data_IF_459474452937
#
_entry.id   IF_459474452937
#
_cell.length_a   1.000
_cell.length_b   1.000
_cell.length_c   1.000
_cell.angle_alpha   90.00
_cell.angle_beta   90.00
_cell.angle_gamma   90.00
#
_symmetry.space_group_name_H-M   'P 1'
#
loop_
_entity.id
_entity.type
_entity.pdbx_description
1 polymer ?
#
# COMPACT_ATOMS: atom_id res chain seq x y z
N UNK A 1 46.51 -38.93 -6.25
CA UNK A 1 46.79 -38.58 -8.12
C UNK A 1 45.37 -37.88 -8.39
N UNK A 2 45.26 -36.56 -8.99
CA UNK A 2 46.27 -35.73 -9.40
C UNK A 2 45.33 -34.09 -10.01
N UNK A 3 45.94 -33.18 -9.55
CA UNK A 3 45.58 -32.05 -9.95
C UNK A 3 44.43 -31.29 -10.15
N UNK A 4 44.48 -30.24 -9.61
CA UNK A 4 44.77 -28.67 -10.04
C UNK A 4 44.91 -28.15 -11.39
N UNK A 5 44.77 -27.08 -11.22
CA UNK A 5 44.65 -26.05 -12.29
C UNK A 5 43.69 -25.52 -13.49
N UNK A 6 43.24 -24.14 -13.44
CA UNK A 6 43.74 -22.95 -13.44
C UNK A 6 42.99 -21.65 -13.88
N UNK A 7 42.82 -21.07 -13.14
CA UNK A 7 43.51 -19.42 -13.38
C UNK A 7 42.57 -18.99 -14.45
N UNK A 8 42.08 -17.64 -14.04
CA UNK A 8 41.64 -15.87 -15.03
C UNK A 8 40.71 -15.29 -14.34
N UNK A 9 41.21 -14.07 -14.37
CA UNK A 9 40.17 -13.06 -14.73
C UNK A 9 39.55 -11.88 -13.58
N UNK A 10 40.95 -11.19 -13.59
CA UNK A 10 40.56 -9.94 -12.19
C UNK A 10 40.16 -8.91 -13.35
N UNK A 11 38.88 -8.32 -13.07
CA UNK A 11 38.31 -7.31 -14.33
C UNK A 11 37.30 -6.39 -12.74
N UNK A 12 38.22 -5.49 -12.69
CA UNK A 12 38.29 -4.26 -11.39
C UNK A 12 37.38 -3.25 -12.61
N UNK A 13 36.16 -2.81 -12.26
CA UNK A 13 35.02 -2.18 -12.72
C UNK A 13 35.48 -0.70 -11.73
N UNK A 14 35.85 -0.18 -12.30
CA UNK A 14 36.55 1.84 -11.51
C UNK A 14 34.82 2.20 -11.31
N UNK A 15 34.55 2.55 -9.94
CA UNK A 15 34.00 3.38 -9.81
C UNK A 15 33.64 5.07 -10.75
N UNK A 16 33.25 5.37 -11.59
CA UNK A 16 33.10 6.72 -12.18
C UNK A 16 32.59 7.62 -10.95
N UNK A 17 33.31 8.44 -10.30
CA UNK A 17 33.02 9.96 -9.55
C UNK A 17 32.64 10.92 -10.20
N UNK A 18 31.34 11.10 -10.93
CA UNK A 18 31.33 12.71 -11.35
C UNK A 18 31.47 13.22 -10.27
N UNK A 19 32.36 14.68 -10.48
CA UNK A 19 32.41 15.73 -9.78
C UNK A 19 31.45 16.72 -10.43
N UNK A 20 30.39 17.11 -9.56
CA UNK A 20 29.32 17.85 -10.19
C UNK A 20 29.99 19.34 -9.98
N UNK A 21 30.33 20.21 -10.69
CA UNK A 21 31.02 21.65 -10.51
C UNK A 21 29.51 22.30 -9.82
N UNK A 22 29.74 23.20 -8.88
CA UNK A 22 28.82 23.99 -8.55
C UNK A 22 28.88 24.77 -9.39
N UNK A 23 27.66 25.31 -9.68
CA UNK A 23 27.52 26.57 -10.56
C UNK A 23 28.09 28.63 -9.61
N UNK A 24 28.47 29.19 -10.46
CA UNK A 24 29.15 30.45 -10.19
C UNK A 24 28.60 31.51 -9.49
N UNK A 25 28.96 31.94 -8.49
CA UNK A 25 27.72 33.12 -7.69
C UNK A 25 28.26 34.38 -8.21
N UNK A 26 27.01 34.66 -8.68
CA UNK A 26 26.82 36.37 -9.09
C UNK A 26 26.36 37.07 -8.19
N UNK A 27 27.49 38.34 -8.22
CA UNK A 27 27.14 39.55 -6.92
C UNK A 27 26.69 40.56 -7.85
N UNK A 28 25.74 41.25 -7.07
CA UNK A 28 25.09 42.62 -7.08
C UNK A 28 23.51 42.93 -7.00
N UNK A 29 23.59 43.13 -6.26
CA UNK A 29 23.27 44.43 -5.78
C UNK A 29 22.01 45.31 -6.12
N UNK A 30 20.99 46.32 -5.08
CA UNK A 30 20.01 47.29 -5.31
C UNK A 30 18.50 46.73 -5.92
N UNK A 31 17.65 46.67 -5.28
CA UNK A 31 16.98 47.41 -4.12
C UNK A 31 15.22 47.75 -4.82
N UNK A 32 14.60 47.31 -3.98
CA UNK A 32 13.16 47.66 -3.76
C UNK A 32 12.63 47.27 -2.67
N UNK A 33 11.93 48.19 -1.92
CA UNK A 33 10.71 47.97 -0.82
C UNK A 33 9.30 46.77 -0.73
N UNK A 34 9.10 46.62 0.35
CA UNK A 34 8.01 45.73 0.05
C UNK A 34 6.33 46.08 0.16
N UNK A 35 5.28 45.63 -0.63
CA UNK A 35 4.18 45.83 0.03
C UNK A 35 3.29 44.72 -0.62
N UNK A 36 2.17 43.90 0.01
CA UNK A 36 1.24 43.36 -0.04
C UNK A 36 1.23 41.62 -0.67
N UNK A 37 0.82 41.10 0.46
CA UNK A 37 -0.14 39.72 0.58
C UNK A 37 -0.35 39.43 -0.09
N UNK A 38 0.32 37.88 -0.35
CA UNK A 38 -0.23 36.40 -0.59
C UNK A 38 0.71 35.99 0.59
N UNK A 39 -0.42 35.02 1.36
CA UNK A 39 -0.31 33.68 2.36
C UNK A 39 -0.23 32.77 1.72
N UNK A 40 1.15 32.70 0.97
CA UNK A 40 1.95 31.45 0.93
C UNK A 40 1.60 30.22 2.40
N UNK A 41 0.65 29.66 2.65
CA UNK A 41 0.81 28.65 3.69
C UNK A 41 1.35 27.50 3.15
N UNK A 42 2.89 27.83 3.35
CA UNK A 42 3.57 26.84 3.34
C UNK A 42 3.05 25.49 4.13
N UNK A 43 2.93 24.79 3.94
CA UNK A 43 1.87 23.16 4.27
C UNK A 43 3.40 22.95 5.26
N UNK A 44 3.30 23.43 6.42
CA UNK A 44 4.57 22.86 7.64
C UNK A 44 4.12 22.00 8.11
N UNK A 45 4.03 20.75 7.30
CA UNK A 45 4.29 19.38 7.77
C UNK A 45 4.89 18.79 8.85
N UNK A 46 4.57 19.20 10.09
CA UNK A 46 5.39 18.97 11.10
C UNK A 46 6.08 17.40 11.26
N UNK A 47 7.78 18.05 11.37
CA UNK A 47 8.34 16.60 11.55
C UNK A 47 8.05 15.59 12.40
N UNK A 48 7.78 15.64 13.39
CA UNK A 48 7.16 14.83 14.39
C UNK A 48 6.02 14.01 13.93
N UNK A 49 5.01 14.58 12.67
CA UNK A 49 3.98 13.62 12.35
C UNK A 49 4.58 12.71 11.47
N UNK A 50 5.09 13.13 10.36
CA UNK A 50 5.95 12.57 9.68
C UNK A 50 6.81 11.39 10.35
N UNK A 51 7.63 11.70 10.96
CA UNK A 51 8.29 10.36 11.74
C UNK A 51 7.61 9.35 12.29
N UNK A 52 6.22 9.93 13.16
CA UNK A 52 5.66 8.97 13.88
C UNK A 52 4.87 8.03 12.66
N UNK A 53 4.41 8.33 11.84
CA UNK A 53 3.51 8.24 10.53
C UNK A 53 4.21 6.93 10.21
N UNK A 54 5.14 7.45 9.49
CA UNK A 54 6.21 6.35 8.78
C UNK A 54 6.42 5.34 9.19
N UNK A 55 6.56 5.63 11.00
CA UNK A 55 7.08 4.25 12.10
C UNK A 55 6.32 3.33 11.95
N UNK A 56 4.60 4.00 12.09
CA UNK A 56 3.53 3.18 12.02
C UNK A 56 2.97 2.18 11.11
N UNK A 57 3.32 2.40 10.02
CA UNK A 57 3.24 1.85 8.83
C UNK A 57 4.21 0.83 8.36
N UNK A 58 5.37 1.69 8.83
CA UNK A 58 6.42 -0.17 8.71
C UNK A 58 5.38 -1.06 9.48
N UNK A 59 5.02 -1.33 10.44
CA UNK A 59 4.00 -2.36 11.38
C UNK A 59 3.58 -3.63 9.76
N UNK A 60 2.64 -2.36 9.12
CA UNK A 60 2.51 -3.51 8.07
C UNK A 60 3.26 -4.50 6.98
N UNK A 61 3.64 -5.55 7.29
CA UNK A 61 4.49 -6.20 6.66
C UNK A 61 3.81 -7.23 5.21
N UNK A 62 2.47 -7.39 5.38
CA UNK A 62 2.02 -8.24 4.03
C UNK A 62 0.63 -7.74 3.65
N UNK A 63 0.38 -8.25 3.04
CA UNK A 63 -1.00 -8.15 2.33
C UNK A 63 -1.10 -9.47 1.50
N UNK A 64 -2.68 -10.20 1.57
CA UNK A 64 -3.11 -11.14 0.91
C UNK A 64 -4.05 -10.50 -0.20
N UNK A 65 -4.13 -10.91 -0.79
CA UNK A 65 -5.60 -10.38 -1.48
C UNK A 65 -6.22 -11.85 -2.70
N UNK A 66 -7.69 -11.79 -2.22
CA UNK A 66 -8.36 -13.59 -2.43
C UNK A 66 -9.59 -12.99 -2.92
N UNK A 67 -9.72 -13.12 -4.16
CA UNK A 67 -10.84 -13.20 -4.70
C UNK A 67 -11.55 -14.56 -5.56
N UNK A 68 -13.07 -14.36 -5.72
CA UNK A 68 -13.60 -15.68 -6.23
C UNK A 68 -13.91 -15.12 -7.79
N UNK A 69 -13.81 -16.06 -8.63
CA UNK A 69 -14.78 -15.37 -10.11
C UNK A 69 -15.41 -16.57 -10.23
N UNK A 70 -16.67 -16.36 -10.78
CA UNK A 70 -17.60 -17.55 -10.84
C UNK A 70 -17.68 -17.75 -12.20
N UNK A 71 -18.31 -18.80 -12.88
CA UNK A 71 -18.90 -19.48 -14.47
C UNK A 71 -19.56 -18.21 -14.98
N UNK A 72 -20.25 -17.68 -14.18
CA UNK A 72 -20.81 -16.31 -14.69
C UNK A 72 -20.49 -14.88 -15.20
N UNK A 73 -19.06 -14.99 -14.19
CA UNK A 73 -18.12 -13.48 -14.38
C UNK A 73 -17.10 -13.41 -15.48
N UNK A 74 -16.59 -12.45 -16.07
CA UNK A 74 -15.32 -12.46 -17.21
C UNK A 74 -14.23 -11.65 -16.01
N UNK A 75 -13.36 -13.25 -15.90
CA UNK A 75 -12.08 -13.61 -14.57
C UNK A 75 -11.27 -11.95 -15.11
N UNK A 76 -11.12 -11.96 -16.27
CA UNK A 76 -9.88 -10.63 -16.42
C UNK A 76 -10.82 -9.32 -16.06
N UNK A 77 -12.23 -9.04 -15.69
CA UNK A 77 -12.65 -7.94 -15.08
C UNK A 77 -12.47 -8.02 -14.02
N UNK A 78 -12.22 -9.32 -13.05
CA UNK A 78 -12.51 -9.91 -11.46
C UNK A 78 -11.17 -9.31 -11.50
N UNK A 79 -9.92 -9.51 -12.12
CA UNK A 79 -8.88 -9.08 -12.29
C UNK A 79 -8.33 -7.74 -11.70
N UNK A 80 -9.04 -7.18 -12.55
CA UNK A 80 -9.13 -5.52 -12.75
C UNK A 80 -9.80 -4.94 -11.53
N UNK A 81 -10.53 -5.57 -11.15
CA UNK A 81 -11.58 -4.93 -9.78
C UNK A 81 -10.00 -5.12 -8.63
N UNK A 82 -9.49 -6.39 -8.59
CA UNK A 82 -8.37 -7.00 -7.65
C UNK A 82 -7.47 -5.76 -7.61
N UNK A 83 -6.82 -5.50 -9.02
CA UNK A 83 -5.65 -4.84 -9.42
C UNK A 83 -5.95 -3.06 -8.95
N UNK A 84 -7.26 -2.71 -8.94
CA UNK A 84 -7.74 -1.40 -8.73
C UNK A 84 -7.65 -1.24 -7.28
N UNK A 85 -7.56 -1.94 -5.96
CA UNK A 85 -6.90 -2.15 -4.51
C UNK A 85 -5.86 -1.02 -4.52
N UNK A 86 -4.79 -1.48 -5.49
CA UNK A 86 -3.18 -1.37 -5.51
C UNK A 86 -3.43 0.28 -5.96
N UNK A 87 -2.54 1.21 -5.59
CA UNK A 87 -2.34 2.54 -6.45
C UNK A 87 -1.43 1.99 -7.38
N UNK A 88 -1.91 2.84 -8.72
CA UNK A 88 -1.30 2.90 -9.93
C UNK A 88 0.32 2.86 -10.13
N UNK A 89 0.95 3.22 -8.95
CA UNK A 89 2.00 3.52 -8.90
C UNK A 89 2.82 1.91 -7.84
N UNK A 90 2.07 1.20 -7.65
CA UNK A 90 2.79 0.37 -7.04
C UNK A 90 3.33 -0.81 -8.08
N UNK A 91 3.66 -0.69 -8.57
CA UNK A 91 4.14 -1.49 -9.64
C UNK A 91 3.51 -2.63 -10.08
N UNK A 92 4.41 -3.75 -10.36
CA UNK A 92 3.58 -5.30 -11.30
C UNK A 92 3.52 -6.21 -9.58
N UNK A 93 1.95 -6.32 -9.79
CA UNK A 93 1.07 -7.68 -8.95
C UNK A 93 0.49 -8.71 -9.92
N UNK A 94 1.70 -9.89 -9.65
CA UNK A 94 1.41 -11.04 -9.69
C UNK A 94 0.03 -11.79 -9.13
N UNK A 95 -1.26 -11.94 -10.00
CA UNK A 95 -2.19 -13.13 -9.55
C UNK A 95 -2.23 -14.43 -9.81
N UNK A 96 -1.96 -15.33 -8.71
CA UNK A 96 -2.29 -16.56 -9.41
C UNK A 96 -3.45 -16.96 -9.22
N UNK A 97 -3.43 -17.98 -10.48
CA UNK A 97 -5.38 -18.38 -10.68
C UNK A 97 -5.59 -19.91 -10.25
N UNK A 98 -5.95 -20.12 -9.66
CA UNK A 98 -6.92 -21.70 -9.83
C UNK A 98 -8.47 -21.81 -9.76
N UNK A 99 -8.04 -22.98 -10.98
CA UNK A 99 -9.60 -22.99 -11.02
C UNK A 99 -10.16 -24.43 -10.20
N UNK A 100 -10.89 -24.44 -9.77
CA UNK A 100 -11.86 -25.34 -8.66
C UNK A 100 -12.51 -25.56 -9.26
N UNK A 101 -13.33 -27.13 -10.08
CA UNK A 101 -14.30 -27.40 -10.76
C UNK A 101 -15.36 -27.83 -9.61
N UNK A 102 -16.64 -27.62 -9.47
CA UNK A 102 -17.85 -28.83 -8.67
C UNK A 102 -17.85 -30.04 -9.59
N UNK A 103 -18.74 -31.09 -8.74
CA UNK A 103 -19.30 -32.26 -9.76
C UNK A 103 -20.23 -32.10 -10.54
N UNK A 104 -20.53 -30.74 -10.67
CA UNK A 104 -22.14 -30.08 -11.91
C UNK A 104 -21.91 -29.22 -12.58
N UNK A 105 -20.32 -28.96 -13.07
CA UNK A 105 -20.02 -27.94 -14.19
C UNK A 105 -19.55 -26.37 -14.00
N UNK A 106 -20.40 -25.95 -12.23
CA UNK A 106 -19.52 -24.77 -12.11
C UNK A 106 -18.55 -24.78 -11.52
N UNK A 107 -17.55 -23.99 -12.03
CA UNK A 107 -16.21 -23.61 -11.73
C UNK A 107 -16.07 -22.03 -11.49
N UNK A 108 -15.14 -22.13 -10.32
CA UNK A 108 -14.67 -21.10 -9.15
C UNK A 108 -13.50 -20.63 -9.91
N UNK A 109 -13.24 -19.89 -10.46
CA UNK A 109 -11.68 -19.32 -10.09
C UNK A 109 -11.17 -18.52 -8.87
N UNK A 110 -10.28 -19.04 -8.51
CA UNK A 110 -9.69 -18.57 -7.31
C UNK A 110 -8.68 -17.44 -7.83
N UNK A 111 -8.50 -16.63 -7.55
CA UNK A 111 -7.67 -15.58 -8.06
C UNK A 111 -6.52 -15.06 -6.69
N UNK A 112 -5.53 -15.13 -6.25
CA UNK A 112 -4.49 -14.88 -5.17
C UNK A 112 -3.29 -13.76 -5.56
N UNK A 113 -3.41 -12.86 -4.53
CA UNK A 113 -2.08 -12.11 -5.01
C UNK A 113 -1.31 -12.14 -3.59
N UNK A 114 0.00 -12.17 -3.23
CA UNK A 114 0.53 -11.78 -2.00
C UNK A 114 1.67 -10.62 -2.59
N UNK A 115 1.44 -9.37 -1.32
CA UNK A 115 2.62 -8.09 -1.45
C UNK A 115 3.00 -8.08 -0.39
N UNK A 116 4.46 -7.65 -0.41
CA UNK A 116 5.19 -7.46 0.88
C UNK A 116 5.46 -6.20 1.16
N UNK A 117 5.87 -5.92 2.40
CA UNK A 117 6.38 -4.21 2.35
C UNK A 117 5.91 -3.23 2.03
N UNK A 118 6.76 -2.24 1.09
CA UNK A 118 5.67 -0.95 0.44
C UNK A 118 4.62 -1.36 -0.03
N UNK A 119 4.42 -2.23 -0.80
CA UNK A 119 3.58 -2.56 -1.71
C UNK A 119 1.74 -2.77 -0.78
N UNK A 120 2.41 -3.83 0.72
CA UNK A 120 1.75 -3.88 1.88
C UNK A 120 0.85 -2.32 1.70
N UNK A 121 1.60 -1.40 2.36
CA UNK A 121 1.76 -0.37 3.01
C UNK A 121 1.18 0.90 1.86
N UNK A 122 1.44 0.72 0.81
CA UNK A 122 0.87 1.67 -0.40
C UNK A 122 -1.22 1.32 -0.11
N UNK A 123 -0.84 -0.14 -0.66
CA UNK A 123 -2.10 -0.40 -0.89
C UNK A 123 -3.37 -0.44 0.42
N UNK A 124 -3.22 -0.72 1.45
CA UNK A 124 -3.19 0.01 3.13
C UNK A 124 -4.13 1.59 3.25
N UNK A 125 -2.80 2.36 2.76
CA UNK A 125 -2.63 3.86 2.86
C UNK A 125 -3.64 4.37 1.42
N UNK A 126 -3.78 3.36 0.34
CA UNK A 126 -4.94 3.85 -0.62
C UNK A 126 -6.29 3.56 0.18
N UNK A 127 -6.45 2.54 0.75
CA UNK A 127 -7.85 1.41 1.02
C UNK A 127 -8.16 2.68 1.78
N UNK A 128 -7.23 3.25 3.22
CA UNK A 128 -8.20 4.38 4.10
C UNK A 128 -8.55 5.61 3.72
N UNK A 129 -7.65 6.22 2.43
CA UNK A 129 -8.15 7.25 1.33
C UNK A 129 -8.86 7.22 0.63
N UNK A 130 -9.21 6.46 0.30
CA UNK A 130 -10.89 5.92 -0.90
C UNK A 130 -12.10 5.36 0.17
N UNK A 131 -11.95 5.02 0.83
CA UNK A 131 -13.20 4.70 1.53
C UNK A 131 -13.83 6.01 2.15
N UNK A 132 -14.86 6.37 1.61
CA UNK A 132 -15.81 7.74 2.36
C UNK A 132 -15.92 7.11 3.76
N UNK A 133 -16.83 8.33 4.51
CA UNK A 133 -16.49 8.83 5.76
C UNK A 133 -17.45 8.04 6.78
N UNK A 134 -18.37 7.53 5.98
CA UNK A 134 -19.40 6.30 6.54
C UNK A 134 -18.92 4.76 6.41
N UNK A 135 -18.20 4.14 5.41
CA UNK A 135 -17.33 2.71 5.61
C UNK A 135 -15.75 3.10 6.47
N UNK A 136 -15.23 4.03 6.14
CA UNK A 136 -14.18 4.87 7.30
C UNK A 136 -14.38 4.50 8.46
N UNK A 137 -15.67 5.01 9.13
CA UNK A 137 -16.18 5.03 10.41
C UNK A 137 -16.24 3.63 10.81
N UNK A 138 -17.38 3.22 9.97
CA UNK A 138 -17.69 1.64 10.30
C UNK A 138 -15.87 0.61 10.59
N UNK A 139 -15.70 0.69 9.44
CA UNK A 139 -14.08 -0.29 9.77
C UNK A 139 -13.47 0.03 10.83
N UNK A 140 -13.46 1.27 11.60
CA UNK A 140 -12.95 1.57 12.55
C UNK A 140 -13.61 1.11 14.13
N UNK A 141 -14.69 1.36 13.93
CA UNK A 141 -15.51 1.04 15.33
C UNK A 141 -15.93 -0.72 15.23
N UNK A 142 -15.53 -1.37 14.09
CA UNK A 142 -15.63 -2.91 13.88
C UNK A 142 -13.68 -3.56 13.87
N UNK A 143 -12.77 -2.63 13.74
CA UNK A 143 -11.92 -2.83 14.16
C UNK A 143 -11.54 -4.18 15.38
N UNK A 144 -11.76 -4.39 16.65
CA UNK A 144 -11.70 -5.43 17.41
C UNK A 144 -12.32 -7.01 16.82
N UNK A 145 -13.40 -6.54 15.40
CA UNK A 145 -13.93 -7.48 15.46
C UNK A 145 -13.16 -8.74 13.73
N UNK A 146 -12.08 -7.66 13.07
CA UNK A 146 -11.62 -7.37 11.96
C UNK A 146 -10.88 -8.11 11.95
N UNK A 147 -9.86 -8.31 13.58
CA UNK A 147 -8.61 -8.30 13.76
C UNK A 147 -8.36 -9.71 14.65
N UNK A 148 -7.41 -10.37 13.96
CA UNK A 148 -7.28 -11.63 14.30
C UNK A 148 -6.20 -11.36 16.05
N UNK A 149 -5.87 -12.66 16.81
CA UNK A 149 -4.70 -12.71 17.83
C UNK A 149 -3.41 -12.41 16.99
N UNK A 150 -3.41 -12.93 15.63
CA UNK A 150 -2.12 -12.89 14.76
C UNK A 150 -1.73 -11.70 13.99
N UNK A 151 -1.95 -10.76 14.24
CA UNK A 151 -2.36 -9.59 13.95
C UNK A 151 -2.72 -9.49 12.76
N UNK A 152 -3.44 -10.00 12.24
CA UNK A 152 -4.10 -9.83 10.30
C UNK A 152 -5.47 -8.93 11.08
N UNK A 153 -5.67 -8.45 10.05
CA UNK A 153 -6.83 -7.01 10.01
C UNK A 153 -7.62 -8.18 8.40
N UNK A 154 -8.42 -8.02 8.44
CA UNK A 154 -9.69 -8.50 7.64
C UNK A 154 -10.41 -7.70 6.72
N UNK A 155 -10.32 -6.93 5.63
CA UNK A 155 -11.34 -6.14 5.27
C UNK A 155 -11.70 -6.79 3.90
N UNK A 156 -12.96 -6.53 3.62
CA UNK A 156 -13.96 -7.01 2.48
C UNK A 156 -14.48 -5.88 2.02
N UNK A 157 -13.84 -5.86 0.20
CA UNK A 157 -14.34 -4.90 -0.65
C UNK A 157 -15.20 -5.20 -1.43
N UNK A 158 -16.18 -4.38 -1.67
CA UNK A 158 -17.06 -4.76 -3.13
C UNK A 158 -16.36 -4.86 -4.27
N UNK A 159 -16.63 -5.98 -5.15
CA UNK A 159 -16.29 -6.32 -6.39
C UNK A 159 -16.73 -5.57 -7.54
N UNK A 160 -17.87 -5.43 -7.42
CA UNK A 160 -18.81 -4.02 -8.35
C UNK A 160 -17.96 -2.90 -8.26
N UNK A 161 -18.03 -2.71 -7.15
CA UNK A 161 -17.51 -1.00 -6.96
C UNK A 161 -15.88 -1.32 -7.13
N UNK A 162 -15.34 -1.88 -7.06
CA UNK A 162 -13.31 -2.14 -7.19
C UNK A 162 -13.17 -2.05 -8.95
N UNK A 163 -14.20 -2.66 -9.18
CA UNK A 163 -13.93 -2.52 -10.77
C UNK A 163 -14.29 -1.21 -11.59
N UNK A 164 -15.10 -0.54 -11.25
CA UNK A 164 -15.27 0.97 -11.37
C UNK A 164 -14.35 1.99 -10.73
N UNK A 165 -13.51 1.54 -9.84
CA UNK A 165 -12.11 1.94 -9.31
C UNK A 165 -12.38 2.68 -8.13
N UNK A 166 -13.63 2.62 -7.10
CA UNK A 166 -14.18 2.72 -6.08
C UNK A 166 -13.79 1.50 -4.80
N UNK A 167 -13.58 1.41 -3.86
CA UNK A 167 -13.35 1.72 -2.52
C UNK A 167 -14.61 1.33 -1.75
N UNK A 168 -15.33 0.32 -1.53
CA UNK A 168 -16.73 0.43 -0.50
C UNK A 168 -16.53 -1.29 0.23
N UNK A 169 -16.80 -1.01 1.24
CA UNK A 169 -17.11 -2.24 2.41
C UNK A 169 -18.39 -3.37 1.96
N UNK A 170 -18.00 -4.29 1.53
CA UNK A 170 -18.63 -5.02 1.40
C UNK A 170 -19.07 -6.95 2.12
N UNK A 171 -20.45 -7.25 2.34
CA UNK A 171 -20.92 -8.59 3.18
C UNK A 171 -20.67 -9.90 2.54
N UNK A 172 -21.03 -9.19 0.89
CA UNK A 172 -21.22 -10.72 0.05
C UNK A 172 -20.27 -10.56 -1.12
N UNK A 173 -20.35 -11.62 -1.65
CA UNK A 173 -19.19 -11.84 -2.90
C UNK A 173 -18.29 -10.26 -2.59
N UNK A 174 -17.08 -10.63 -1.49
CA UNK A 174 -16.13 -9.48 -1.54
C UNK A 174 -15.09 -9.68 -2.40
N UNK A 175 -13.85 -8.79 -2.53
CA UNK A 175 -12.39 -8.97 -2.23
C UNK A 175 -11.95 -9.06 -0.89
N UNK A 176 -11.12 -10.10 -1.13
CA UNK A 176 -10.75 -10.31 0.92
C UNK A 176 -9.41 -9.62 0.57
N UNK A 177 -9.11 -8.63 1.12
CA UNK A 177 -8.63 -8.44 1.63
C UNK A 177 -7.67 -8.64 3.20
N UNK A 178 -6.28 -9.48 2.94
CA UNK A 178 -5.82 -9.72 4.86
C UNK A 178 -4.45 -8.92 5.15
N UNK A 179 -4.50 -7.73 5.70
CA UNK A 179 -3.19 -7.33 6.12
C UNK A 179 -2.97 -7.81 7.69
N UNK A 180 -1.17 -8.12 7.63
CA UNK A 180 -0.70 -8.42 8.56
C UNK A 180 0.31 -7.93 8.84
N UNK A 181 0.31 -7.28 10.29
CA UNK A 181 0.62 -6.32 11.32
C UNK A 181 1.73 -7.12 12.09
N UNK A 182 2.65 -6.17 12.09
CA UNK A 182 3.89 -6.82 13.25
C UNK A 182 3.75 -6.09 14.43
N UNK A 183 3.25 -7.05 15.57
CA UNK A 183 3.02 -6.87 17.12
C UNK A 183 3.69 -7.14 18.10
N UNK A 184 4.51 -6.41 18.74
CA UNK A 184 5.29 -6.93 19.77
C UNK A 184 4.09 -7.78 20.68
N UNK A 185 5.04 -8.52 21.73
CA UNK A 185 4.92 -9.06 22.91
C UNK A 185 3.55 -9.39 23.82
N UNK A 186 3.75 -7.36 24.41
CA UNK A 186 3.48 -7.27 25.16
C UNK A 186 2.26 -5.81 24.63
N UNK A 187 1.88 -5.91 23.44
CA UNK A 187 1.18 -5.03 22.38
C UNK A 187 -0.04 -5.57 22.27
N UNK A 188 -1.09 -4.82 22.50
CA UNK A 188 -2.37 -4.95 22.02
C UNK A 188 -2.53 -4.75 20.61
N UNK A 189 -3.19 -5.93 19.84
CA UNK A 189 -2.90 -6.21 18.73
C UNK A 189 -3.96 -5.02 17.52
N UNK A 190 -4.84 -4.97 18.44
CA UNK A 190 -6.12 -4.49 18.21
C UNK A 190 -5.83 -2.91 18.14
N UNK A 191 -5.39 -2.23 19.20
CA UNK A 191 -5.02 -0.81 19.48
C UNK A 191 -3.62 -0.94 18.54
N UNK A 192 -2.85 -1.72 18.23
CA UNK A 192 -1.47 -1.12 17.49
C UNK A 192 -2.35 -1.14 16.12
N UNK A 193 -3.47 -2.17 15.43
CA UNK A 193 -3.73 -1.74 14.28
C UNK A 193 -5.24 -0.16 14.13
N UNK A 194 -5.73 -0.02 15.21
CA UNK A 194 -6.29 1.17 15.05
C UNK A 194 -5.88 2.15 14.98
N UNK A 195 -4.74 2.75 16.00
CA UNK A 195 -3.33 4.00 15.94
C UNK A 195 -2.73 3.66 14.33
N UNK A 196 -2.51 2.81 13.57
CA UNK A 196 -2.28 2.45 12.30
C UNK A 196 -3.13 3.03 11.09
N UNK A 197 -4.66 2.89 11.25
CA UNK A 197 -5.39 3.24 10.64
C UNK A 197 -5.84 4.99 11.13
N UNK A 198 -5.66 5.23 12.35
CA UNK A 198 -6.25 6.50 12.90
C UNK A 198 -5.31 7.43 12.26
N UNK A 199 -3.60 6.95 12.37
CA UNK A 199 -2.58 7.70 11.44
C UNK A 199 -3.00 7.96 10.16
N UNK A 200 -3.20 7.30 9.44
CA UNK A 200 -3.58 7.04 8.08
C UNK A 200 -4.82 8.20 7.88
N UNK A 201 -5.95 7.96 8.25
CA UNK A 201 -7.00 8.99 8.64
C UNK A 201 -6.58 10.23 8.25
N UNK A 202 -5.62 10.58 9.71
CA UNK A 202 -5.24 12.38 9.28
C UNK A 202 -4.38 12.59 8.21
N UNK A 203 -3.69 11.99 7.43
CA UNK A 203 -2.69 12.15 6.74
C UNK A 203 -3.64 12.42 4.82
N UNK A 204 -4.74 12.29 5.18
CA UNK A 204 -6.10 12.44 4.25
C UNK A 204 -6.28 14.03 3.98
N UNK A 205 -6.27 15.15 5.02
CA UNK A 205 -6.56 16.43 5.41
C UNK A 205 -6.47 17.53 4.20
N UNK A 206 -5.56 16.91 3.12
CA UNK A 206 -4.69 18.24 2.41
C UNK A 206 -4.61 17.94 0.79
N UNK A 207 -5.66 18.27 0.08
CA UNK A 207 -5.96 18.77 -1.30
C UNK A 207 -7.39 18.67 -1.33
N UNK A 208 -7.99 20.42 -1.50
CA UNK A 208 -9.38 20.61 -2.20
C UNK A 208 -8.80 21.01 -3.47
#
# INVERSE_FOLDING_TARGET
>A
MERASARGGTALRRRLRLRLRPPRTATGFSGASPSSTGSSERLTCSPRILFFGLSLLSRVSKLEVRVFAHSTEDVDKVVKAALNVFPRDVGEVRFRRRVVSGQYGDSITILRAEVRGSKARKALRRLIQSLDKDDLNRLLSEVPLRVDEAGNLYVRLDKQEAYLGRLRLAESDPIRLKFSFKVGVDESVVEVVEEVLEALRSEGGGEG
#
